data_IF_542573402989
#
_entry.id   IF_542573402989
#
_cell.length_a   1.000
_cell.length_b   1.000
_cell.length_c   1.000
_cell.angle_alpha   90.00
_cell.angle_beta   90.00
_cell.angle_gamma   90.00
#
_symmetry.space_group_name_H-M   'P 1'
#
loop_
_entity.id
_entity.type
_entity.pdbx_description
1 polymer ?
#
# COMPACT_ATOMS: atom_id res chain seq x y z
N UNK A 1 -26.84 11.72 -9.58
CA UNK A 1 -25.56 12.25 -9.41
C UNK A 1 -24.62 12.06 -10.44
N UNK A 2 -23.72 13.51 -10.06
CA UNK A 2 -22.52 13.82 -11.35
C UNK A 2 -21.83 13.04 -11.03
N UNK A 3 -20.72 12.22 -12.35
CA UNK A 3 -19.95 11.40 -11.91
C UNK A 3 -18.69 12.11 -12.74
N UNK A 4 -17.73 12.30 -11.69
CA UNK A 4 -16.38 12.54 -11.73
C UNK A 4 -15.65 11.51 -12.59
N UNK A 5 -14.56 12.29 -13.33
CA UNK A 5 -13.68 11.37 -14.37
C UNK A 5 -12.29 11.44 -13.37
N UNK A 6 -11.50 10.27 -12.45
CA UNK A 6 -10.18 10.34 -12.02
C UNK A 6 -9.19 9.51 -12.80
N UNK A 7 -7.98 10.37 -13.25
CA UNK A 7 -7.07 9.58 -14.15
C UNK A 7 -6.08 9.29 -12.61
N UNK A 8 -5.56 7.92 -12.21
CA UNK A 8 -4.69 7.69 -11.36
C UNK A 8 -3.53 7.41 -12.15
N UNK A 9 -2.49 7.97 -11.86
CA UNK A 9 -1.27 8.11 -12.95
C UNK A 9 -0.38 6.68 -11.92
N UNK A 10 0.30 5.98 -12.30
CA UNK A 10 1.06 4.81 -11.77
C UNK A 10 0.45 3.81 -11.65
N UNK A 11 0.93 2.48 -11.52
CA UNK A 11 0.29 1.48 -10.74
C UNK A 11 1.00 0.73 -9.60
N UNK A 12 1.99 1.32 -8.83
CA UNK A 12 2.36 1.02 -7.53
C UNK A 12 1.75 1.04 -6.65
N UNK A 13 2.25 0.63 -5.38
CA UNK A 13 1.31 0.71 -4.57
C UNK A 13 0.67 2.24 -3.82
N UNK A 14 1.12 3.14 -4.31
CA UNK A 14 0.35 4.60 -3.82
C UNK A 14 -0.82 4.42 -4.39
N UNK A 15 -0.46 4.21 -6.33
CA UNK A 15 -1.98 4.31 -7.39
C UNK A 15 -3.16 3.92 -6.78
N UNK A 16 -2.14 2.15 -6.98
CA UNK A 16 -3.79 1.26 -6.99
C UNK A 16 -4.41 1.89 -5.43
N UNK A 17 -3.34 1.61 -4.12
CA UNK A 17 -4.26 2.46 -2.75
C UNK A 17 -5.16 3.33 -3.23
N UNK A 18 -4.76 4.44 -3.81
CA UNK A 18 -5.66 5.34 -3.82
C UNK A 18 -6.51 4.96 -4.68
N UNK A 19 -6.37 4.65 -5.59
CA UNK A 19 -8.06 4.04 -6.85
C UNK A 19 -8.46 3.19 -6.19
N UNK A 20 -8.11 2.27 -5.35
CA UNK A 20 -8.97 1.15 -4.31
C UNK A 20 -9.99 2.07 -3.82
N UNK A 21 -9.25 3.08 -2.66
CA UNK A 21 -10.24 4.22 -1.54
C UNK A 21 -10.84 5.56 -2.43
N UNK A 22 -10.79 5.54 -3.80
CA UNK A 22 -11.47 6.81 -4.48
C UNK A 22 -12.76 5.62 -4.76
N UNK A 23 -12.46 4.38 -5.34
CA UNK A 23 -13.75 3.30 -6.14
C UNK A 23 -14.48 2.86 -4.51
N UNK A 24 -14.17 2.53 -3.54
CA UNK A 24 -15.19 2.52 -2.95
C UNK A 24 -16.41 3.83 -2.57
N UNK A 25 -16.03 5.15 -3.29
CA UNK A 25 -16.84 6.33 -3.00
C UNK A 25 -17.52 6.37 -3.84
N UNK A 26 -18.80 6.56 -3.98
CA UNK A 26 -19.30 7.11 -4.95
C UNK A 26 -19.26 8.41 -5.57
N UNK A 27 -19.98 8.13 -6.95
CA UNK A 27 -19.43 9.39 -8.09
C UNK A 27 -18.30 9.51 -8.68
N UNK A 28 -17.30 8.36 -8.40
CA UNK A 28 -16.02 8.52 -9.12
C UNK A 28 -16.12 7.35 -10.07
N UNK A 29 -15.33 7.92 -11.26
CA UNK A 29 -15.40 7.17 -12.20
C UNK A 29 -13.67 6.66 -12.60
N UNK A 30 -12.61 6.34 -12.65
CA UNK A 30 -11.73 5.97 -12.48
C UNK A 30 -10.80 4.96 -13.39
N UNK A 31 -9.78 5.67 -13.83
CA UNK A 31 -8.81 4.91 -14.95
C UNK A 31 -7.32 4.86 -13.93
N UNK A 32 -6.82 3.84 -14.28
CA UNK A 32 -5.45 4.00 -13.72
C UNK A 32 -4.67 3.51 -15.03
N UNK A 33 -3.80 4.95 -15.13
CA UNK A 33 -2.76 4.80 -16.01
C UNK A 33 -1.16 5.03 -15.89
N UNK A 34 -0.54 3.97 -16.59
CA UNK A 34 0.80 3.43 -16.01
C UNK A 34 2.07 2.81 -16.92
N UNK A 35 3.03 2.90 -16.81
CA UNK A 35 3.83 2.64 -18.07
C UNK A 35 4.40 1.10 -17.03
N UNK A 36 4.18 0.95 -16.28
CA UNK A 36 4.33 -0.54 -15.89
C UNK A 36 3.00 -0.92 -14.74
N UNK A 37 2.71 -2.57 -15.17
CA UNK A 37 1.34 -3.27 -14.34
C UNK A 37 2.15 -3.85 -13.07
N UNK A 38 1.28 -4.61 -12.42
CA UNK A 38 1.38 -5.52 -11.43
C UNK A 38 2.03 -6.77 -12.26
N UNK A 39 2.93 -7.26 -12.28
CA UNK A 39 3.34 -8.27 -13.17
C UNK A 39 5.07 -8.45 -13.88
N UNK A 40 4.69 -7.24 -14.25
CA UNK A 40 6.28 -6.33 -14.81
C UNK A 40 6.97 -5.85 -13.80
N UNK A 41 8.48 -6.00 -13.95
CA UNK A 41 9.58 -6.30 -13.23
C UNK A 41 10.71 -5.01 -14.00
N UNK A 42 11.06 -4.05 -13.25
CA UNK A 42 11.74 -3.08 -14.16
C UNK A 42 12.60 -2.22 -13.11
N UNK A 43 13.64 -1.31 -13.57
CA UNK A 43 14.34 -0.81 -11.80
C UNK A 43 13.51 0.85 -12.04
N UNK A 44 12.48 1.25 -13.20
CA UNK A 44 11.83 2.16 -12.80
C UNK A 44 10.51 1.96 -12.00
N UNK A 45 10.27 0.89 -12.33
CA UNK A 45 9.02 0.32 -10.94
C UNK A 45 9.32 -0.13 -9.60
N UNK A 46 9.08 0.36 -8.51
CA UNK A 46 10.03 0.33 -7.23
C UNK A 46 8.87 -0.88 -6.28
N UNK A 47 7.46 -0.55 -6.88
CA UNK A 47 7.02 -1.71 -5.84
C UNK A 47 6.91 -3.14 -6.17
N UNK A 48 7.08 -3.62 -7.18
CA UNK A 48 7.90 -5.52 -7.18
C UNK A 48 9.48 -5.70 -6.18
N UNK A 49 10.10 -4.69 -6.35
CA UNK A 49 10.92 -5.04 -5.43
C UNK A 49 11.41 -4.80 -4.18
N UNK A 50 9.61 -4.22 -3.38
CA UNK A 50 10.07 -4.41 -1.93
C UNK A 50 9.80 -5.42 -1.34
N UNK A 51 10.03 -5.86 -0.47
CA UNK A 51 10.28 -6.70 0.36
C UNK A 51 8.84 -7.68 0.60
N UNK A 52 7.90 -6.96 1.19
CA UNK A 52 7.66 -5.62 2.16
C UNK A 52 7.05 -5.81 3.45
N UNK A 53 7.24 -5.62 4.82
CA UNK A 53 6.91 -5.45 6.15
C UNK A 53 6.29 -4.21 6.29
N UNK A 54 5.94 -4.29 7.53
CA UNK A 54 4.99 -2.72 8.06
C UNK A 54 6.08 -2.90 9.54
N UNK A 55 6.95 -2.01 9.78
CA UNK A 55 7.50 -1.50 10.52
C UNK A 55 7.27 0.08 10.39
N UNK A 56 7.34 0.65 11.27
CA UNK A 56 7.27 2.55 11.24
C UNK A 56 8.77 2.56 11.18
N UNK A 57 9.33 3.54 10.29
CA UNK A 57 10.41 4.19 10.68
C UNK A 57 10.13 5.84 11.23
N UNK A 58 9.34 6.14 10.68
CA UNK A 58 8.79 8.02 11.33
C UNK A 58 9.14 8.11 12.23
N UNK A 59 9.65 9.88 12.14
CA UNK A 59 10.15 10.33 13.22
C UNK A 59 8.61 10.79 13.80
N UNK A 60 8.60 10.50 15.02
CA UNK A 60 7.32 10.83 16.15
C UNK A 60 7.13 12.54 15.83
N UNK A 61 5.13 12.60 15.82
CA UNK A 61 4.99 13.70 15.84
C UNK A 61 4.95 14.46 14.51
N UNK A 62 5.53 13.49 13.39
CA UNK A 62 5.53 14.24 11.77
C UNK A 62 4.63 13.39 11.08
N UNK A 63 4.17 14.04 10.09
CA UNK A 63 2.73 13.24 9.47
C UNK A 63 3.02 11.99 8.60
N UNK A 64 4.36 11.51 8.41
CA UNK A 64 4.69 9.97 7.97
C UNK A 64 4.24 9.60 9.21
N UNK A 65 4.91 9.94 10.90
CA UNK A 65 4.03 8.54 11.80
C UNK A 65 3.00 8.63 11.96
N UNK A 66 2.22 9.38 11.25
CA UNK A 66 0.76 9.62 11.19
C UNK A 66 0.37 8.31 9.93
N UNK A 67 0.81 8.55 9.36
CA UNK A 67 0.34 7.56 7.92
C UNK A 67 1.03 6.20 8.37
N UNK A 68 1.89 5.92 8.97
CA UNK A 68 2.57 4.58 9.66
C UNK A 68 1.60 3.96 10.27
N UNK A 69 0.85 4.64 11.51
CA UNK A 69 -0.67 4.66 12.06
C UNK A 69 -1.48 4.09 11.44
N UNK A 70 -1.95 4.77 10.80
CA UNK A 70 -2.98 4.55 10.01
C UNK A 70 -3.05 3.99 8.89
N UNK A 71 -2.23 3.87 8.53
CA UNK A 71 -2.11 2.29 7.32
C UNK A 71 -2.04 0.98 7.78
N UNK A 72 -1.73 0.88 9.59
CA UNK A 72 -1.24 -1.04 10.31
C UNK A 72 -3.06 -1.33 10.24
N UNK A 73 -4.25 -0.56 10.47
CA UNK A 73 -5.36 -1.19 11.05
C UNK A 73 -5.93 -1.99 9.69
N UNK A 74 -5.76 -1.27 8.37
CA UNK A 74 -5.99 -2.11 6.64
C UNK A 74 -5.43 -2.90 6.85
N UNK A 75 -4.22 -3.02 6.84
CA UNK A 75 -3.65 -4.28 6.84
C UNK A 75 -3.55 -5.37 7.27
N UNK A 76 -3.63 -5.30 8.53
CA UNK A 76 -3.95 -5.90 9.96
C UNK A 76 -5.61 -6.73 9.30
N UNK A 77 -6.34 -6.19 9.27
CA UNK A 77 -7.56 -6.43 8.47
C UNK A 77 -7.52 -7.67 7.68
N UNK A 78 -6.68 -6.86 6.73
CA UNK A 78 -6.38 -7.45 4.90
C UNK A 78 -5.54 -9.16 5.66
N UNK A 79 -4.71 -9.09 6.20
CA UNK A 79 -4.14 -10.26 6.98
C UNK A 79 -4.99 -10.95 7.79
N UNK A 80 -5.92 -10.71 8.52
CA UNK A 80 -7.28 -11.32 9.21
C UNK A 80 -8.19 -11.66 8.11
N UNK A 81 -8.80 -10.95 7.48
CA UNK A 81 -9.95 -11.61 7.24
C UNK A 81 -10.31 -11.48 5.33
N UNK A 82 -8.93 -11.56 4.97
CA UNK A 82 -9.44 -11.64 3.47
C UNK A 82 -9.12 -12.95 2.91
N UNK A 83 -10.09 -13.68 2.30
CA UNK A 83 -9.82 -15.25 1.74
C UNK A 83 -8.57 -15.71 1.06
N UNK A 84 -8.05 -14.39 0.25
CA UNK A 84 -6.63 -14.79 -0.57
C UNK A 84 -5.49 -13.99 0.55
N UNK A 85 -5.33 -14.44 1.39
CA UNK A 85 -3.96 -14.67 2.49
C UNK A 85 -3.06 -13.99 1.69
N UNK A 86 -2.41 -13.20 1.40
CA UNK A 86 -1.14 -12.27 0.68
C UNK A 86 -0.36 -12.14 1.17
N UNK A 87 -0.68 -11.83 2.68
CA UNK A 87 -0.32 -11.03 3.81
C UNK A 87 -0.61 -11.66 5.25
N UNK A 88 0.46 -12.01 6.29
CA UNK A 88 0.52 -12.80 7.23
C UNK A 88 1.11 -12.39 8.60
N UNK A 89 0.64 -12.11 9.39
CA UNK A 89 1.68 -11.77 10.61
C UNK A 89 2.45 -12.63 10.91
N UNK A 90 3.79 -12.44 11.42
CA UNK A 90 5.08 -12.88 11.72
C UNK A 90 5.70 -12.14 12.87
N UNK A 91 5.99 -12.84 13.98
CA UNK A 91 6.96 -12.72 15.07
C UNK A 91 8.20 -11.97 14.75
N UNK A 92 8.69 -10.90 15.33
CA UNK A 92 9.86 -10.33 15.00
C UNK A 92 11.15 -10.99 15.67
N UNK A 93 12.02 -11.66 15.83
CA UNK A 93 12.93 -12.08 16.10
C UNK A 93 13.90 -10.75 16.20
N UNK A 94 14.44 -10.78 17.17
CA UNK A 94 15.50 -9.36 17.50
C UNK A 94 16.69 -10.50 17.94
N UNK A 95 17.66 -10.82 16.75
CA UNK A 95 19.17 -11.24 17.33
C UNK A 95 19.65 -10.10 17.24
N UNK A 96 20.45 -9.51 18.78
CA UNK A 96 21.33 -8.97 18.67
C UNK A 96 22.87 -9.64 18.44
N UNK A 97 23.24 -9.25 17.20
CA UNK A 97 24.68 -9.46 16.84
C UNK A 97 26.07 -8.91 18.36
N UNK A 98 25.77 -9.27 19.28
CA UNK A 98 26.97 -8.87 20.05
C UNK A 98 28.36 -8.83 19.44
N UNK A 99 29.11 -7.48 19.40
CA UNK A 99 30.56 -8.31 18.65
C UNK A 99 31.50 -7.47 20.28
#
# INVERSE_FOLDING_TARGET
MLEKNVVVVGAGVAGLMTALLLSKKQGYKIVVAAKHMPGDYDIEYASPWAGANYVPVSINGTKAAKWDAESWEPLADFAKNHPRQVCTFRDREITSTEN
#
